data_IF_322988415073
#
_entry.id   IF_322988415073
#
_cell.length_a   1.000
_cell.length_b   1.000
_cell.length_c   1.000
_cell.angle_alpha   90.00
_cell.angle_beta   90.00
_cell.angle_gamma   90.00
#
_symmetry.space_group_name_H-M   'P 1'
#
loop_
_entity.id
_entity.type
_entity.pdbx_description
1 polymer ?
#
# COMPACT_ATOMS: atom_id res chain seq x y z
N UNK A 1 -3.93 13.41 6.22
CA UNK A 1 -3.14 11.86 5.95
C UNK A 1 -2.78 12.38 4.43
N UNK A 2 -1.53 12.05 4.25
CA UNK A 2 -0.44 12.33 3.36
C UNK A 2 0.19 10.83 2.94
N UNK A 3 -0.75 10.05 1.84
CA UNK A 3 0.77 8.73 1.18
C UNK A 3 1.79 9.54 0.53
N UNK A 4 2.61 8.57 0.80
CA UNK A 4 4.25 8.86 0.37
C UNK A 4 4.81 7.58 -0.02
N UNK A 5 5.68 7.81 -0.85
CA UNK A 5 6.56 6.29 -1.52
C UNK A 5 7.87 6.79 -0.98
N UNK A 6 8.92 5.41 -0.77
CA UNK A 6 9.97 5.83 -0.97
C UNK A 6 10.71 5.41 -2.11
N UNK A 7 12.07 5.83 -2.51
CA UNK A 7 12.69 6.12 -4.28
C UNK A 7 12.59 4.38 -4.50
N UNK A 8 13.01 3.86 -3.43
CA UNK A 8 12.72 2.29 -3.95
C UNK A 8 11.70 1.55 -4.04
N UNK A 9 10.15 2.37 -2.96
CA UNK A 9 8.91 1.09 -3.45
C UNK A 9 8.61 2.17 -5.01
N UNK A 10 8.92 2.99 -5.15
CA UNK A 10 8.70 3.94 -6.83
C UNK A 10 9.00 2.60 -7.34
N UNK A 11 10.67 2.47 -7.44
CA UNK A 11 11.35 1.47 -8.41
C UNK A 11 10.53 0.43 -8.48
N UNK A 12 10.04 -0.53 -7.45
CA UNK A 12 9.69 -1.69 -7.34
C UNK A 12 7.88 -1.70 -7.90
N UNK A 13 7.37 -0.32 -7.69
CA UNK A 13 5.82 -0.34 -8.51
C UNK A 13 6.46 -0.31 -9.73
N UNK A 14 7.02 0.45 -10.40
CA UNK A 14 7.64 0.70 -11.83
C UNK A 14 8.20 -1.04 -12.41
N UNK A 15 8.50 -1.34 -11.82
CA UNK A 15 8.66 -2.83 -11.95
C UNK A 15 7.70 -3.75 -12.66
N UNK A 16 6.65 -3.63 -11.11
CA UNK A 16 5.81 -4.72 -11.36
C UNK A 16 4.39 -4.22 -12.28
N UNK A 17 4.54 -2.41 -12.78
CA UNK A 17 4.09 -1.96 -13.65
C UNK A 17 4.50 -2.05 -15.27
N UNK A 18 5.92 -2.68 -15.49
CA UNK A 18 6.25 -3.15 -16.84
C UNK A 18 5.89 -4.48 -17.03
N UNK A 19 5.57 -5.59 -15.44
CA UNK A 19 5.45 -7.05 -16.07
C UNK A 19 4.12 -6.82 -16.18
N UNK A 20 3.15 -6.39 -15.33
CA UNK A 20 1.40 -6.43 -14.81
C UNK A 20 0.79 -5.53 -15.46
N UNK A 21 1.57 -4.30 -16.08
CA UNK A 21 0.20 -2.78 -16.39
C UNK A 21 -0.18 -2.30 -15.06
N UNK A 22 -0.93 -1.50 -15.10
CA UNK A 22 -1.91 -0.84 -14.00
C UNK A 22 -1.90 -1.07 -13.13
N UNK A 23 -1.11 -0.64 -11.95
CA UNK A 23 -1.40 -1.26 -10.42
C UNK A 23 -2.56 -0.64 -9.38
N UNK A 24 -2.67 -1.00 -8.44
CA UNK A 24 -3.48 -0.17 -6.89
C UNK A 24 -3.17 -1.17 -6.09
N UNK A 25 -2.98 -0.03 -5.04
CA UNK A 25 -2.39 -0.39 -3.83
C UNK A 25 -3.99 -0.54 -2.42
N UNK A 26 -4.11 -1.57 -1.67
CA UNK A 26 -4.80 -1.52 -0.67
C UNK A 26 -4.45 -2.47 0.50
N UNK A 27 -5.01 -1.04 1.57
CA UNK A 27 -4.46 -1.40 2.78
C UNK A 27 -5.87 -2.08 3.65
N UNK A 28 -5.95 -2.92 4.14
CA UNK A 28 -7.41 -3.62 4.89
C UNK A 28 -7.18 -3.57 6.35
N UNK A 29 -7.94 -2.50 6.80
CA UNK A 29 -8.14 -2.39 8.50
C UNK A 29 -8.15 -3.59 9.35
N UNK A 30 -7.60 -4.83 8.68
CA UNK A 30 -7.88 -6.00 9.48
C UNK A 30 -6.71 -6.86 10.76
N UNK A 31 -7.33 -7.50 11.61
CA UNK A 31 -6.95 -7.59 13.05
C UNK A 31 -5.80 -8.14 13.64
N UNK A 32 -4.77 -8.26 12.62
CA UNK A 32 -3.25 -8.36 13.01
C UNK A 32 -2.61 -7.45 12.38
N UNK A 33 -2.26 -6.17 14.05
CA UNK A 33 -1.11 -5.39 13.29
C UNK A 33 -0.97 -4.04 12.63
N UNK A 34 -2.36 -3.69 11.79
CA UNK A 34 -1.80 -3.04 10.63
C UNK A 34 -1.41 -3.54 9.38
N UNK A 35 -2.29 -4.31 8.72
CA UNK A 35 -1.54 -4.84 7.60
C UNK A 35 -0.86 -4.47 6.87
N UNK A 36 0.19 -4.78 5.95
CA UNK A 36 0.78 -4.31 4.46
C UNK A 36 -0.03 -3.78 3.80
N UNK A 37 0.95 -3.11 3.25
CA UNK A 37 -0.01 -2.50 1.74
C UNK A 37 0.07 -3.51 0.58
N UNK A 38 -1.24 -3.89 0.10
CA UNK A 38 -0.97 -5.26 -0.71
C UNK A 38 -1.00 -4.17 -1.96
N UNK A 39 -0.30 -5.47 -2.94
CA UNK A 39 -0.30 -4.43 -4.30
C UNK A 39 -1.24 -5.71 -5.83
N UNK A 40 -2.17 -5.08 -5.73
CA UNK A 40 -3.27 -5.89 -6.79
C UNK A 40 -2.96 -5.22 -8.68
N UNK A 41 -2.87 -6.13 -9.45
CA UNK A 41 -3.95 -5.62 -10.76
C UNK A 41 -4.73 -4.71 -10.82
N UNK A 42 -4.80 -3.04 -11.50
CA UNK A 42 -5.61 -2.17 -11.63
C UNK A 42 -7.46 -2.74 -12.28
N UNK A 43 -8.30 -2.97 -10.90
CA UNK A 43 -9.50 -3.26 -10.95
C UNK A 43 -9.37 -4.94 -10.70
N UNK A 44 -8.67 -5.32 -10.37
CA UNK A 44 -8.57 -7.16 -10.21
C UNK A 44 -9.39 -7.13 -8.70
N UNK A 45 -9.23 -5.85 -7.75
CA UNK A 45 -9.94 -5.53 -6.24
C UNK A 45 -10.59 -4.87 -6.31
N UNK A 46 -11.91 -5.61 -5.72
CA UNK A 46 -13.26 -5.03 -5.46
C UNK A 46 -13.26 -4.01 -4.91
N UNK A 47 -12.61 -3.12 -4.55
CA UNK A 47 -12.96 -2.10 -3.75
C UNK A 47 -14.28 -1.66 -3.02
N UNK A 48 -14.88 -1.60 -2.05
CA UNK A 48 -15.79 -1.35 -1.75
C UNK A 48 -16.54 -0.14 -1.36
N UNK A 49 -17.72 0.14 -0.58
CA UNK A 49 -18.07 1.90 -0.18
C UNK A 49 -17.33 2.10 0.80
N UNK A 50 -16.69 1.08 1.47
CA UNK A 50 -15.81 1.19 2.59
C UNK A 50 -14.41 1.18 2.78
N UNK A 51 -13.68 1.18 1.45
CA UNK A 51 -12.84 1.62 0.78
C UNK A 51 -12.68 3.40 0.53
N UNK A 52 -11.94 4.16 1.11
CA UNK A 52 -11.42 5.66 0.58
C UNK A 52 -10.20 5.55 -0.37
N UNK A 53 -10.02 5.82 -1.11
CA UNK A 53 -9.19 6.73 -1.93
C UNK A 53 -8.62 7.75 -1.24
N UNK A 54 -6.83 7.34 -0.67
CA UNK A 54 -6.43 8.07 0.22
C UNK A 54 -4.91 9.05 -0.96
N UNK A 55 -4.57 9.11 -1.47
CA UNK A 55 -3.81 9.25 -2.89
C UNK A 55 -3.27 8.37 -3.66
N UNK A 56 -2.13 8.72 -3.95
CA UNK A 56 -1.20 7.83 -5.46
C UNK A 56 0.14 8.13 -4.59
N UNK A 57 1.05 6.84 -5.19
CA UNK A 57 2.25 6.06 -4.96
C UNK A 57 2.26 5.56 -6.28
N UNK A 58 3.39 6.24 -6.50
CA UNK A 58 4.36 6.02 -8.27
C UNK A 58 3.13 5.70 -9.24
N UNK A 59 2.51 7.02 -9.19
CA UNK A 59 1.11 6.52 -10.41
C UNK A 59 0.13 5.58 -9.90
N UNK A 60 0.02 4.74 -8.85
CA UNK A 60 -0.82 4.12 -8.32
C UNK A 60 -2.21 4.80 -7.59
N UNK A 61 -2.99 4.19 -7.18
CA UNK A 61 -4.21 4.56 -6.71
C UNK A 61 -4.06 3.76 -5.57
N UNK A 62 -3.59 4.07 -4.10
CA UNK A 62 -3.75 3.71 -2.86
C UNK A 62 -4.86 3.71 -1.45
N UNK A 63 -5.96 3.04 -1.44
CA UNK A 63 -7.10 2.32 -1.12
C UNK A 63 -6.83 1.90 0.47
N UNK A 64 -7.46 2.85 1.37
CA UNK A 64 -7.37 1.89 2.72
C UNK A 64 -8.81 2.00 3.28
N UNK A 65 -9.20 1.19 4.06
CA UNK A 65 -10.49 1.04 4.28
C UNK A 65 -10.78 1.99 5.63
N UNK A 66 -12.20 2.76 5.20
CA UNK A 66 -12.90 3.53 5.95
C UNK A 66 -12.57 3.69 7.40
N UNK A 67 -12.67 2.60 8.38
CA UNK A 67 -12.48 2.37 9.67
C UNK A 67 -11.07 2.90 9.73
N UNK A 68 -10.00 2.46 9.11
CA UNK A 68 -8.51 2.81 9.17
C UNK A 68 -8.09 4.31 8.71
N UNK A 69 -9.18 4.53 7.71
CA UNK A 69 -8.86 5.97 7.32
C UNK A 69 -9.26 7.08 8.47
N UNK A 70 -10.23 6.78 9.08
CA UNK A 70 -10.81 7.80 10.42
C UNK A 70 -9.65 7.71 11.21
N UNK A 71 -9.07 6.10 11.46
CA UNK A 71 -8.01 5.99 12.96
C UNK A 71 -6.68 6.93 12.58
N UNK A 72 -6.45 7.09 11.14
CA UNK A 72 -4.90 7.57 10.70
C UNK A 72 -4.94 9.40 9.56
N UNK A 73 -6.34 9.87 9.87
CA UNK A 73 -6.11 10.70 9.10
C UNK A 73 -5.97 11.83 9.07
N UNK A 74 -5.26 11.56 10.72
CA UNK A 74 -4.05 12.84 11.07
C UNK A 74 -2.54 12.20 10.85
N UNK A 75 -2.38 11.53 10.10
CA UNK A 75 -1.07 10.20 9.99
C UNK A 75 -0.41 10.48 8.86
N UNK A 76 0.72 10.77 8.84
CA UNK A 76 1.65 10.85 7.20
C UNK A 76 1.89 9.42 7.36
N UNK A 77 1.29 8.70 6.18
CA UNK A 77 1.87 7.38 6.03
C UNK A 77 3.07 7.16 4.82
N UNK A 78 4.28 7.13 4.90
CA UNK A 78 5.10 6.65 4.14
C UNK A 78 5.45 5.41 3.63
N UNK A 79 5.21 4.33 2.73
CA UNK A 79 5.19 3.57 2.00
C UNK A 79 6.08 2.75 1.45
N UNK A 80 6.75 2.21 2.04
CA UNK A 80 8.45 1.78 1.76
C UNK A 80 8.83 0.15 1.63
N UNK A 81 9.57 -0.33 1.05
CA UNK A 81 10.15 -1.62 0.27
C UNK A 81 10.77 -1.99 1.16
N UNK A 82 11.06 -3.02 2.04
CA UNK A 82 11.67 -4.25 2.42
C UNK A 82 12.28 -5.35 1.65
N UNK A 83 13.05 -6.07 1.24
CA UNK A 83 13.82 -7.52 1.71
C UNK A 83 12.92 -8.52 2.39
N UNK A 84 12.47 -9.40 1.99
CA UNK A 84 11.43 -10.30 2.65
C UNK A 84 10.22 -11.30 2.19
N UNK A 85 9.74 -12.23 2.94
CA UNK A 85 8.41 -12.78 2.32
C UNK A 85 7.65 -11.82 2.52
N UNK A 86 6.88 -11.15 1.20
CA UNK A 86 5.37 -10.58 1.03
C UNK A 86 4.58 -11.36 1.57
N UNK A 87 3.52 -10.64 1.66
CA UNK A 87 1.88 -11.36 2.15
C UNK A 87 1.51 -12.01 0.70
N UNK A 88 1.21 -13.11 1.25
CA UNK A 88 0.81 -14.40 0.07
C UNK A 88 -0.15 -13.62 -1.08
N UNK A 89 -0.33 -12.89 -1.07
CA UNK A 89 -1.48 -12.20 -2.36
C UNK A 89 -0.97 -11.31 -3.00
N UNK A 90 0.35 -10.49 -2.83
CA UNK A 90 0.68 -9.67 -3.43
C UNK A 90 1.36 -9.77 -4.41
N UNK A 91 1.87 -9.18 -5.63
CA UNK A 91 2.50 -9.24 -6.75
C UNK A 91 3.82 -9.15 -6.54
N UNK A 92 4.80 -8.81 -5.71
CA UNK A 92 5.64 -8.61 -5.56
C UNK A 92 6.36 -9.76 -4.51
N UNK A 93 5.76 -10.98 -4.11
CA UNK A 93 6.38 -12.28 -3.82
C UNK A 93 7.77 -12.78 -5.13
N UNK A 94 7.62 -12.61 -6.21
CA UNK A 94 8.32 -13.07 -7.05
C UNK A 94 9.99 -12.47 -7.00
N UNK A 95 9.26 -10.75 -6.92
CA UNK A 95 10.86 -10.16 -6.30
C UNK A 95 11.21 -10.20 -5.14
N UNK A 96 11.25 -11.00 -4.16
CA UNK A 96 11.58 -11.48 -2.88
C UNK A 96 11.38 -10.12 -1.75
N UNK A 97 10.29 -9.39 -2.19
CA UNK A 97 10.27 -7.55 -1.30
C UNK A 97 8.68 -8.11 -0.86
N UNK A 98 8.87 -7.00 0.11
CA UNK A 98 7.39 -6.73 0.97
C UNK A 98 7.62 -5.65 0.99
N UNK A 99 6.03 -4.54 0.70
CA UNK A 99 5.36 -3.47 1.12
C UNK A 99 5.50 -3.55 2.35
N UNK A 100 5.94 -2.13 3.06
CA UNK A 100 5.83 -1.96 4.39
C UNK A 100 5.11 -0.41 4.47
N UNK A 101 4.11 -0.11 5.53
CA UNK A 101 3.81 1.30 5.92
C UNK A 101 4.96 1.21 7.14
N UNK A 102 5.36 2.55 7.03
CA UNK A 102 6.11 3.52 7.76
C UNK A 102 5.07 4.57 8.58
N UNK A 103 4.71 4.96 9.26
CA UNK A 103 3.57 5.69 9.82
C UNK A 103 4.60 6.23 11.25
N UNK A 104 4.85 7.70 11.01
CA UNK A 104 5.69 8.31 11.94
C UNK A 104 4.57 8.54 13.10
N UNK A 105 4.44 7.60 13.86
CA UNK A 105 3.42 8.04 15.39
C UNK A 105 4.46 9.04 15.78
N UNK A 106 3.55 10.35 15.58
CA UNK A 106 4.18 11.38 16.43
C UNK A 106 3.84 11.20 18.11
N UNK A 107 4.82 10.62 18.61
CA UNK A 107 4.60 10.83 20.29
C UNK A 107 4.35 11.73 20.72
N UNK A 108 3.03 12.30 20.86
CA UNK A 108 3.05 13.64 22.31
C UNK A 108 2.43 13.66 23.28
#
# INVERSE_FOLDING_TARGET
MKVTATPACIELIELLKSKHGDLMFHQSGGCCDGSSPMCYPLGEFKVGQQDVLVGEIGGCPFYIGKAQFELWEHTDLTIDVVAGRGASFSLEIPEGKRFIVRSEICER
#
